data_IF_810833991383
#
_entry.id   IF_810833991383
#
_cell.length_a   1.000
_cell.length_b   1.000
_cell.length_c   1.000
_cell.angle_alpha   90.00
_cell.angle_beta   90.00
_cell.angle_gamma   90.00
#
_symmetry.space_group_name_H-M   'P 1'
#
loop_
_entity.id
_entity.type
_entity.pdbx_description
1 polymer ?
#
# COMPACT_ATOMS: atom_id res chain seq x y z
N UNK A 1 41.26 8.41 -25.40
CA UNK A 1 40.31 9.48 -25.13
C UNK A 1 39.32 8.33 -24.02
N UNK A 2 39.16 8.40 -22.77
CA UNK A 2 38.70 7.57 -21.82
C UNK A 2 36.91 8.38 -21.63
N UNK A 3 36.38 7.84 -21.82
CA UNK A 3 34.58 7.95 -22.03
C UNK A 3 33.54 7.64 -20.52
N UNK A 4 33.67 8.83 -19.77
CA UNK A 4 33.03 9.10 -18.20
C UNK A 4 32.04 8.00 -18.27
N UNK A 5 32.14 6.78 -17.49
CA UNK A 5 30.75 6.22 -17.31
C UNK A 5 30.23 6.83 -15.65
N UNK A 6 29.04 6.92 -15.76
CA UNK A 6 28.44 7.69 -14.14
C UNK A 6 27.95 6.84 -13.13
N UNK A 7 28.17 7.04 -11.97
CA UNK A 7 28.17 5.97 -10.85
C UNK A 7 26.08 6.11 -10.72
N UNK A 8 25.37 5.30 -11.26
CA UNK A 8 24.18 5.23 -10.46
C UNK A 8 23.49 4.09 -10.17
N UNK A 9 24.67 2.96 -10.06
CA UNK A 9 23.90 1.98 -9.37
C UNK A 9 24.48 1.13 -8.31
N UNK A 10 24.90 2.21 -7.72
CA UNK A 10 25.92 1.61 -6.20
C UNK A 10 24.87 1.55 -4.58
N UNK A 11 23.77 1.63 -5.02
CA UNK A 11 22.87 2.06 -3.74
C UNK A 11 21.86 0.70 -3.72
N UNK A 12 21.61 -0.02 -4.40
CA UNK A 12 20.66 -0.83 -4.21
C UNK A 12 20.69 -2.53 -3.40
N UNK A 13 22.31 -2.77 -3.25
CA UNK A 13 22.70 -4.00 -2.87
C UNK A 13 22.84 -4.08 -1.50
N UNK A 14 23.11 -2.45 -0.48
CA UNK A 14 23.01 -2.39 0.60
C UNK A 14 21.94 -2.65 1.90
N UNK A 15 20.66 -2.60 0.93
CA UNK A 15 19.29 -2.54 1.93
C UNK A 15 19.33 -4.24 1.90
N UNK A 16 20.16 -5.46 1.20
CA UNK A 16 19.76 -6.53 1.58
C UNK A 16 20.19 -6.92 2.92
N UNK A 17 20.86 -6.42 3.73
CA UNK A 17 21.44 -7.07 5.00
C UNK A 17 20.90 -6.54 6.39
N UNK A 18 19.97 -5.11 5.68
CA UNK A 18 19.49 -3.93 7.09
C UNK A 18 18.27 -4.15 7.28
N UNK A 19 17.47 -4.90 6.40
CA UNK A 19 16.09 -5.15 6.51
C UNK A 19 15.71 -6.28 7.76
N UNK A 20 16.82 -7.15 8.13
CA UNK A 20 16.82 -8.30 9.31
C UNK A 20 17.94 -7.37 10.62
N UNK A 21 18.45 -6.43 10.58
CA UNK A 21 18.57 -6.39 11.97
C UNK A 21 17.96 -5.27 12.68
N UNK A 22 17.17 -4.68 12.56
CA UNK A 22 16.53 -3.30 12.63
C UNK A 22 15.04 -3.52 13.43
N UNK A 23 14.85 -3.98 14.39
CA UNK A 23 14.00 -4.62 15.00
C UNK A 23 12.70 -3.55 15.45
N UNK A 24 12.66 -2.19 15.43
CA UNK A 24 12.11 -1.21 16.05
C UNK A 24 12.08 -0.29 14.96
N UNK A 25 11.46 -0.65 13.77
CA UNK A 25 10.81 0.10 12.57
C UNK A 25 9.22 -0.27 13.26
N UNK A 26 8.47 0.73 13.20
CA UNK A 26 6.89 0.82 13.35
C UNK A 26 6.24 1.08 12.15
N UNK A 27 5.84 -0.02 11.03
CA UNK A 27 5.67 0.03 9.62
C UNK A 27 4.33 0.19 10.04
N UNK A 28 3.29 1.27 9.83
CA UNK A 28 2.10 1.24 10.04
C UNK A 28 1.19 0.57 8.03
N UNK A 29 1.46 -0.41 7.72
CA UNK A 29 0.96 -0.54 7.09
C UNK A 29 0.09 -2.11 7.64
N UNK A 30 -1.24 -1.61 7.87
CA UNK A 30 -2.26 -2.57 8.31
C UNK A 30 -3.64 -2.71 7.08
N UNK A 31 -3.26 -3.39 6.48
CA UNK A 31 -4.54 -3.99 5.46
C UNK A 31 -5.37 -4.87 6.54
N UNK A 32 -6.60 -4.79 6.27
CA UNK A 32 -7.48 -5.71 6.58
C UNK A 32 -8.54 -5.82 6.14
N UNK A 33 -8.27 -7.48 5.24
CA UNK A 33 -9.09 -7.92 4.55
C UNK A 33 -9.66 -9.23 4.76
N UNK A 34 -11.09 -9.37 5.21
CA UNK A 34 -11.21 -10.68 6.01
C UNK A 34 -12.32 -11.48 4.97
N UNK A 35 -12.61 -12.68 4.97
CA UNK A 35 -13.58 -13.28 4.81
C UNK A 35 -14.73 -14.34 5.89
N UNK A 36 -15.97 -14.44 5.51
CA UNK A 36 -16.51 -15.50 6.54
C UNK A 36 -15.81 -16.99 6.54
N UNK A 37 -15.69 -17.15 7.76
CA UNK A 37 -15.27 -18.87 8.32
C UNK A 37 -15.61 -19.63 6.73
N UNK A 38 -16.39 -19.84 6.47
CA UNK A 38 -17.13 -21.06 5.97
C UNK A 38 -17.24 -21.21 4.09
N UNK A 39 -16.67 -20.20 3.83
CA UNK A 39 -16.44 -20.70 2.29
C UNK A 39 -15.36 -20.38 1.26
N UNK A 40 -14.61 -19.71 1.58
CA UNK A 40 -13.65 -19.37 0.61
C UNK A 40 -12.12 -19.08 1.41
N UNK A 41 -11.11 -19.85 0.98
CA UNK A 41 -9.65 -19.53 1.21
C UNK A 41 -9.32 -18.49 0.07
N UNK A 42 -9.35 -16.93 1.17
CA UNK A 42 -9.11 -15.71 0.12
C UNK A 42 -7.79 -15.71 0.54
N UNK A 43 -6.60 -16.79 0.17
CA UNK A 43 -5.28 -16.75 0.51
C UNK A 43 -4.59 -17.39 -0.49
N UNK A 44 -4.68 -16.73 -1.85
CA UNK A 44 -4.00 -17.52 -2.93
C UNK A 44 -2.74 -17.29 -2.59
N UNK A 45 -2.29 -16.90 -1.59
CA UNK A 45 -0.66 -16.58 -0.89
C UNK A 45 -0.66 -17.83 0.04
N UNK A 46 -1.53 -18.67 0.65
CA UNK A 46 -1.54 -19.82 1.24
C UNK A 46 -1.73 -21.54 0.45
N UNK A 47 -2.40 -20.46 -0.63
CA UNK A 47 -2.51 -21.69 -1.57
C UNK A 47 -1.93 -22.08 -3.21
N UNK A 48 -1.37 -21.04 -3.59
CA UNK A 48 -0.66 -20.81 -4.57
C UNK A 48 0.64 -21.44 -4.30
N UNK A 49 1.46 -21.81 -5.12
CA UNK A 49 3.29 -22.53 -5.15
C UNK A 49 3.60 -21.22 -4.40
N UNK A 50 4.77 -21.72 -3.46
CA UNK A 50 5.59 -20.70 -3.06
C UNK A 50 6.76 -19.96 -4.32
N UNK A 51 6.60 -20.72 -5.12
CA UNK A 51 7.44 -20.17 -6.55
C UNK A 51 6.19 -20.22 -7.64
N UNK A 52 6.61 -18.96 -7.86
CA UNK A 52 5.49 -18.11 -8.93
C UNK A 52 5.95 -16.55 -9.21
N UNK A 53 5.24 -15.51 -10.11
CA UNK A 53 4.96 -14.29 -9.94
C UNK A 53 4.28 -13.55 -9.45
N UNK A 54 4.35 -12.89 -7.93
CA UNK A 54 3.50 -12.57 -7.60
C UNK A 54 3.61 -10.87 -7.03
N UNK A 55 2.04 -10.02 -7.17
CA UNK A 55 1.68 -9.01 -6.95
C UNK A 55 0.46 -8.73 -6.10
N UNK A 56 0.96 -8.05 -5.67
CA UNK A 56 -0.29 -7.45 -4.56
C UNK A 56 -1.30 -7.59 -4.70
N UNK A 57 -1.41 -7.38 -6.00
CA UNK A 57 -2.94 -7.13 -6.02
C UNK A 57 -3.88 -8.40 -6.93
N UNK A 58 -2.76 -9.11 -6.92
CA UNK A 58 -3.15 -11.03 -7.90
C UNK A 58 -4.59 -11.51 -6.82
N UNK A 59 -4.30 -11.35 -5.35
CA UNK A 59 -5.50 -11.68 -5.03
C UNK A 59 -6.89 -11.82 -4.90
N UNK A 60 -7.04 -10.38 -5.26
CA UNK A 60 -8.45 -9.59 -5.38
C UNK A 60 -8.62 -10.11 -6.58
N UNK A 61 -7.76 -10.07 -7.96
CA UNK A 61 -8.04 -10.03 -9.36
C UNK A 61 -8.66 -11.72 -9.13
N UNK A 62 -7.56 -12.28 -8.49
CA UNK A 62 -7.81 -14.22 -8.54
C UNK A 62 -9.45 -14.55 -7.83
N UNK A 63 -9.34 -13.95 -7.14
CA UNK A 63 -11.23 -13.80 -6.27
C UNK A 63 -12.31 -13.19 -6.83
N UNK A 64 -12.06 -12.47 -7.79
CA UNK A 64 -12.99 -11.69 -8.32
C UNK A 64 -13.58 -12.55 -9.47
N UNK A 65 -12.13 -13.56 -10.24
CA UNK A 65 -12.49 -14.56 -11.32
C UNK A 65 -13.44 -15.70 -10.68
N UNK A 66 -12.80 -16.02 -9.86
CA UNK A 66 -13.22 -17.36 -9.37
C UNK A 66 -14.33 -17.47 -8.10
N UNK A 67 -14.58 -16.37 -7.69
CA UNK A 67 -15.92 -16.42 -6.59
C UNK A 67 -15.99 -15.07 -6.64
N UNK A 68 -16.37 -14.15 -7.80
CA UNK A 68 -17.39 -12.89 -7.48
C UNK A 68 -18.20 -12.51 -6.35
N UNK A 69 -19.27 -13.41 -6.19
CA UNK A 69 -19.90 -13.10 -5.14
C UNK A 69 -19.59 -12.89 -3.60
N UNK A 70 -18.40 -13.70 -3.63
CA UNK A 70 -17.82 -14.05 -1.96
C UNK A 70 -17.82 -12.63 -1.38
N UNK A 71 -18.31 -12.50 -0.30
CA UNK A 71 -18.10 -11.01 0.62
C UNK A 71 -16.74 -11.37 0.95
N UNK A 72 -16.27 -10.29 1.00
CA UNK A 72 -14.78 -9.47 1.66
C UNK A 72 -15.45 -8.19 2.58
N UNK A 73 -15.08 -8.56 3.64
CA UNK A 73 -15.14 -7.13 4.64
C UNK A 73 -13.77 -6.79 4.32
N UNK A 74 -14.27 -5.40 4.74
CA UNK A 74 -12.67 -4.01 4.14
C UNK A 74 -12.79 -3.56 5.45
N UNK A 75 -11.90 -3.05 6.32
CA UNK A 75 -12.10 -2.24 7.44
C UNK A 75 -14.04 -2.04 8.11
N UNK A 76 -14.37 -3.13 7.95
CA UNK A 76 -15.91 -3.25 8.74
C UNK A 76 -16.86 -3.11 7.51
N UNK A 77 -16.60 -2.74 6.03
CA UNK A 77 -17.73 -2.46 5.41
C UNK A 77 -17.75 -3.85 4.26
N UNK A 78 -18.62 -4.20 3.48
CA UNK A 78 -18.79 -5.23 3.21
C UNK A 78 -18.62 -5.09 1.58
N UNK A 79 -18.15 -5.62 0.96
CA UNK A 79 -17.72 -5.67 -0.45
C UNK A 79 -18.27 -6.98 -1.03
N UNK A 80 -18.67 -7.53 -2.36
CA UNK A 80 -18.31 -8.94 -3.39
C UNK A 80 -16.94 -8.56 -3.49
N UNK A 81 -16.24 -9.60 -4.10
CA UNK A 81 -14.87 -9.84 -4.69
C UNK A 81 -14.70 -9.16 -5.99
N UNK A 82 -16.06 -9.41 -6.42
CA UNK A 82 -15.88 -8.33 -7.80
C UNK A 82 -16.33 -7.14 -7.93
N UNK A 83 -17.34 -6.41 -7.14
CA UNK A 83 -17.34 -4.81 -6.43
C UNK A 83 -15.94 -4.68 -5.78
N UNK A 84 -15.47 -5.07 -5.05
CA UNK A 84 -13.71 -4.75 -4.86
C UNK A 84 -13.14 -4.46 -6.00
N UNK A 85 -12.89 -5.44 -6.68
CA UNK A 85 -11.82 -5.69 -7.90
C UNK A 85 -12.62 -4.57 -8.62
N UNK A 86 -13.34 -4.28 -9.34
CA UNK A 86 -14.35 -3.00 -9.77
C UNK A 86 -13.57 -1.56 -9.21
N UNK A 87 -13.83 -1.95 -7.97
CA UNK A 87 -13.32 -0.23 -7.67
C UNK A 87 -11.81 0.08 -7.35
N UNK A 88 -10.93 -1.28 -7.47
CA UNK A 88 -9.19 -0.88 -7.59
C UNK A 88 -9.20 -0.96 -9.38
N UNK A 89 -10.15 -1.05 -10.14
CA UNK A 89 -9.77 -1.07 -11.74
C UNK A 89 -9.99 0.30 -12.02
N UNK A 90 -11.10 1.15 -11.19
CA UNK A 90 -11.77 2.45 -11.64
C UNK A 90 -10.89 3.70 -11.30
N UNK A 91 -10.16 2.88 -10.01
CA UNK A 91 -8.92 3.80 -9.15
C UNK A 91 -7.73 3.24 -10.20
N UNK A 92 -7.24 2.48 -10.62
CA UNK A 92 -6.15 2.20 -11.18
C UNK A 92 -6.18 2.60 -12.94
N UNK A 93 -7.00 2.95 -13.08
CA UNK A 93 -7.66 3.45 -14.55
C UNK A 93 -7.38 4.76 -14.67
N UNK A 94 -8.64 5.48 -13.57
CA UNK A 94 -7.97 6.68 -13.29
C UNK A 94 -6.36 7.32 -13.09
N UNK A 95 -5.56 6.60 -12.26
CA UNK A 95 -4.35 6.81 -12.49
C UNK A 95 -3.77 6.71 -13.09
N UNK A 96 -3.95 5.29 -14.35
CA UNK A 96 -2.75 5.94 -15.69
C UNK A 96 -3.36 6.79 -16.58
N UNK A 97 -4.83 7.47 -16.59
CA UNK A 97 -4.59 8.06 -17.38
C UNK A 97 -4.34 9.53 -16.96
N UNK A 98 -4.11 9.86 -16.00
CA UNK A 98 -4.27 10.93 -15.26
C UNK A 98 -1.62 10.65 -14.95
N UNK A 99 -1.34 10.04 -15.60
CA UNK A 99 0.15 9.48 -15.77
C UNK A 99 1.13 9.39 -14.64
N UNK A 100 -0.15 8.53 -13.91
CA UNK A 100 0.93 7.40 -12.85
C UNK A 100 0.65 6.01 -13.21
N UNK A 101 2.57 5.53 -13.62
CA UNK A 101 2.57 4.73 -14.04
C UNK A 101 3.65 3.30 -13.33
N UNK A 102 4.10 2.62 -13.87
CA UNK A 102 5.17 1.82 -12.90
C UNK A 102 6.44 2.34 -12.57
N UNK A 103 6.36 2.31 -11.49
CA UNK A 103 7.66 2.83 -10.65
C UNK A 103 7.15 4.27 -10.13
N UNK A 104 6.43 4.50 -10.36
CA UNK A 104 5.94 6.08 -9.78
C UNK A 104 5.16 6.05 -8.37
N UNK A 105 6.15 6.94 -7.44
CA UNK A 105 5.63 6.82 -6.93
C UNK A 105 4.24 7.90 -5.67
N UNK A 106 3.40 7.25 -5.25
CA UNK A 106 2.10 7.66 -4.79
C UNK A 106 2.31 7.80 -3.28
N UNK A 107 1.37 8.91 -2.23
CA UNK A 107 1.50 9.12 -1.36
C UNK A 107 0.06 9.30 -0.81
N UNK A 108 0.14 8.75 0.45
CA UNK A 108 -1.14 8.28 1.15
C UNK A 108 -1.25 8.93 2.22
N UNK A 109 -2.21 10.40 2.17
CA UNK A 109 -1.99 10.57 3.96
C UNK A 109 -3.39 10.55 4.21
N UNK A 110 -3.73 9.73 4.92
CA UNK A 110 -5.14 8.75 5.26
C UNK A 110 -5.08 8.59 6.14
N UNK A 111 -6.59 8.26 6.79
CA UNK A 111 -6.91 7.19 8.22
C UNK A 111 -7.13 5.79 7.17
N UNK A 112 -7.09 4.91 8.06
CA UNK A 112 -7.32 3.35 7.96
C UNK A 112 -8.99 3.43 7.52
N UNK A 113 -9.09 3.07 6.36
CA UNK A 113 -10.41 3.14 5.86
C UNK A 113 -10.45 2.17 4.36
N UNK A 114 -11.87 1.57 4.31
CA UNK A 114 -11.80 0.27 3.09
C UNK A 114 -11.21 1.31 1.85
N UNK A 115 -11.41 2.65 1.36
CA UNK A 115 -10.94 3.17 -0.01
C UNK A 115 -9.05 3.36 0.75
N UNK A 116 -8.50 3.40 1.68
CA UNK A 116 -7.15 3.25 1.43
C UNK A 116 -6.70 1.89 0.93
N UNK A 117 -7.30 0.46 1.20
CA UNK A 117 -6.77 -0.52 0.96
C UNK A 117 -7.15 -0.51 -0.71
N UNK A 118 -8.55 -0.13 -0.75
CA UNK A 118 -8.73 -0.26 -2.71
C UNK A 118 -7.53 0.53 -3.43
N UNK A 119 -7.43 1.95 -2.63
CA UNK A 119 -6.30 2.52 -3.16
C UNK A 119 -5.04 1.96 -3.30
N UNK A 120 -4.60 1.27 -1.95
CA UNK A 120 -3.43 0.60 -2.08
C UNK A 120 -3.22 -0.45 -3.25
N UNK A 121 -4.03 -1.26 -3.47
CA UNK A 121 -4.47 -2.44 -4.35
C UNK A 121 -4.37 -2.09 -5.91
N UNK A 122 -4.88 -1.19 -5.75
CA UNK A 122 -4.61 -0.25 -7.29
C UNK A 122 -3.96 0.55 -7.82
N UNK A 123 -2.83 1.12 -6.68
CA UNK A 123 -1.73 2.04 -6.64
C UNK A 123 -0.32 0.72 -7.59
N UNK A 124 -0.62 -0.16 -6.17
CA UNK A 124 0.15 -1.70 -6.41
C UNK A 124 0.07 -2.53 -7.92
N UNK A 125 -1.29 -3.00 -8.88
CA UNK A 125 -2.06 -3.27 -9.68
C UNK A 125 -0.98 -2.74 -11.09
N UNK A 126 -0.98 -1.05 -10.90
CA UNK A 126 -0.61 -0.31 -11.94
C UNK A 126 1.41 -0.53 -11.84
N UNK A 127 1.99 -1.09 -10.75
CA UNK A 127 2.94 -1.43 -10.78
C UNK A 127 3.63 -0.11 -10.50
N UNK A 128 2.95 1.17 -9.53
CA UNK A 128 3.49 2.22 -8.78
C UNK A 128 4.20 1.27 -7.50
N UNK A 129 4.44 2.61 -6.80
CA UNK A 129 5.04 2.74 -5.32
C UNK A 129 4.37 3.10 -4.81
N UNK A 130 3.22 2.45 -3.61
CA UNK A 130 2.93 3.67 -2.61
C UNK A 130 3.22 3.54 -1.17
N UNK A 131 3.42 4.56 -0.35
CA UNK A 131 3.73 5.27 0.89
C UNK A 131 2.19 5.62 1.49
N UNK A 132 1.95 4.94 2.69
CA UNK A 132 0.78 5.13 3.82
C UNK A 132 1.41 6.34 4.72
N UNK A 133 0.76 7.35 5.05
CA UNK A 133 0.92 8.03 5.72
C UNK A 133 0.14 8.52 6.89
N UNK A 134 0.23 8.55 8.17
CA UNK A 134 -0.72 9.22 9.09
C UNK A 134 -1.38 10.35 9.00
N UNK A 135 -2.53 10.76 9.22
CA UNK A 135 -2.67 11.94 9.00
C UNK A 135 -2.31 13.26 10.08
N UNK A 136 -1.81 12.73 11.11
CA UNK A 136 -1.15 13.40 11.76
C UNK A 136 0.15 13.53 11.90
N UNK A 137 0.81 13.38 10.37
CA UNK A 137 2.37 13.88 10.34
C UNK A 137 1.99 15.43 10.32
N UNK A 138 3.31 15.88 10.37
CA UNK A 138 3.41 17.49 10.64
C UNK A 138 4.18 18.32 9.26
N UNK A 139 4.24 18.91 8.87
CA UNK A 139 3.74 18.97 8.05
C UNK A 139 5.78 19.61 7.45
N UNK A 140 6.36 19.80 8.38
CA UNK A 140 7.86 19.46 8.18
C UNK A 140 8.82 18.38 7.81
N UNK A 141 7.96 17.25 8.45
CA UNK A 141 7.73 16.07 8.51
C UNK A 141 7.12 15.65 6.87
N UNK A 142 6.34 15.51 6.97
CA UNK A 142 6.12 15.76 5.12
C UNK A 142 6.72 16.36 4.02
N UNK A 143 7.15 17.52 4.02
CA UNK A 143 7.68 18.14 3.10
C UNK A 143 9.22 17.19 3.19
N UNK A 144 9.93 16.82 4.27
CA UNK A 144 10.88 15.95 4.19
C UNK A 144 11.03 14.51 3.60
N UNK A 145 9.62 14.06 3.61
CA UNK A 145 8.89 12.42 2.80
C UNK A 145 8.31 13.02 1.22
N UNK A 146 8.33 14.30 0.81
CA UNK A 146 7.96 14.76 -0.33
C UNK A 146 9.36 14.87 -0.82
N UNK A 147 10.36 15.28 -0.59
CA UNK A 147 11.63 15.71 -1.12
C UNK A 147 12.26 14.41 -1.25
N UNK A 148 11.92 13.34 -0.69
CA UNK A 148 12.41 12.26 -0.78
C UNK A 148 11.65 11.00 -1.75
N UNK A 149 10.71 10.91 -2.06
CA UNK A 149 9.65 10.43 -2.23
C UNK A 149 9.73 10.77 -3.89
N UNK A 150 9.65 11.88 -4.11
CA UNK A 150 9.43 12.31 -5.47
C UNK A 150 8.03 11.88 -6.43
N UNK A 151 7.00 12.19 -5.25
CA UNK A 151 5.45 11.78 -5.83
C UNK A 151 4.95 12.29 -6.45
N UNK A 152 4.46 11.56 -7.67
CA UNK A 152 3.63 12.24 -8.81
C UNK A 152 2.03 12.19 -8.63
N UNK A 153 1.48 11.75 -7.53
CA UNK A 153 0.13 11.60 -6.80
C UNK A 153 0.28 11.41 -5.28
N UNK A 154 -0.85 12.47 -4.81
CA UNK A 154 -1.51 12.38 -3.59
C UNK A 154 -2.73 12.09 -3.34
N UNK A 155 -2.80 11.18 -2.31
CA UNK A 155 -4.10 11.20 -1.66
C UNK A 155 -4.22 12.07 -0.09
N UNK A 156 -5.54 12.71 -0.35
CA UNK A 156 -5.04 13.43 0.88
C UNK A 156 -6.96 13.46 1.42
N UNK A 157 -7.03 13.63 2.59
CA UNK A 157 -8.58 13.67 3.21
C UNK A 157 -8.43 15.06 3.90
N UNK A 158 -9.76 15.23 4.45
CA UNK A 158 -10.37 16.80 4.64
C UNK A 158 -9.48 17.39 6.04
N UNK A 159 -9.42 16.19 6.78
CA UNK A 159 -7.93 16.77 7.83
C UNK A 159 -6.71 17.02 7.74
N UNK A 160 -6.08 16.41 6.40
CA UNK A 160 -4.83 16.72 6.16
C UNK A 160 -4.58 17.97 4.87
N UNK A 161 -5.57 18.78 4.33
CA UNK A 161 -5.95 19.50 4.05
C UNK A 161 -4.34 20.84 4.24
N UNK A 162 -4.30 21.34 5.10
CA UNK A 162 -3.16 21.64 5.14
C UNK A 162 -1.60 21.80 5.28
N UNK A 163 -2.00 20.11 4.53
CA UNK A 163 -0.40 19.40 4.13
C UNK A 163 -0.58 20.18 2.24
N UNK A 164 -1.50 20.68 1.68
CA UNK A 164 -1.48 20.82 0.02
C UNK A 164 -0.72 21.93 -0.11
N UNK A 165 -0.40 22.86 0.52
CA UNK A 165 0.19 24.24 1.11
C UNK A 165 2.06 23.97 0.72
N UNK A 166 2.48 22.64 0.82
CA UNK A 166 3.33 22.00 1.30
C UNK A 166 3.75 21.32 -0.44
N UNK A 167 2.92 20.28 -0.76
CA UNK A 167 2.74 19.71 -1.94
C UNK A 167 2.04 20.63 -3.25
N UNK A 168 2.83 21.85 -3.69
CA UNK A 168 2.70 22.49 -5.09
C UNK A 168 2.75 21.76 -6.05
N UNK A 169 2.02 21.93 -7.09
CA UNK A 169 2.47 21.05 -8.56
C UNK A 169 2.25 19.53 -8.14
N UNK A 170 1.54 18.75 -7.48
CA UNK A 170 1.60 17.64 -7.34
C UNK A 170 -0.03 17.19 -7.59
N UNK A 171 -0.20 16.19 -8.02
CA UNK A 171 -1.53 15.89 -8.16
C UNK A 171 -2.23 15.87 -7.36
N UNK A 172 -3.50 16.05 -6.69
CA UNK A 172 -3.90 15.58 -5.42
C UNK A 172 -5.25 15.31 -5.81
N UNK A 173 -5.66 13.83 -4.74
CA UNK A 173 -6.93 13.16 -5.16
C UNK A 173 -7.73 13.47 -3.26
N UNK A 174 -8.48 14.22 -3.51
CA UNK A 174 -9.14 14.29 -2.18
C UNK A 174 -10.39 13.19 -1.84
N UNK A 175 -10.22 13.22 -0.76
CA UNK A 175 -11.21 11.88 0.23
C UNK A 175 -11.70 12.61 0.91
N UNK A 176 -13.20 13.15 0.50
CA UNK A 176 -14.29 14.16 1.44
C UNK A 176 -13.89 15.65 0.73
N UNK A 177 -14.84 16.33 1.52
CA UNK A 177 -14.81 17.77 1.35
C UNK A 177 -12.92 18.36 1.28
N UNK A 178 -12.32 18.61 0.34
CA UNK A 178 -10.71 19.15 0.54
C UNK A 178 -10.66 19.87 -1.06
N UNK A 179 -11.39 19.74 -2.03
CA UNK A 179 -11.55 20.25 -3.48
C UNK A 179 -11.03 22.53 -2.98
N UNK A 180 -9.92 22.81 -3.68
CA UNK A 180 -9.84 24.33 -3.59
C UNK A 180 -10.27 24.72 -4.91
N UNK A 181 -11.42 24.39 -5.41
CA UNK A 181 -12.14 24.93 -6.15
C UNK A 181 -11.64 24.69 -7.93
N UNK A 182 -11.35 23.64 -7.99
CA UNK A 182 -11.23 22.97 -9.92
C UNK A 182 -9.54 23.33 -10.23
N UNK A 183 -8.84 23.87 -9.24
CA UNK A 183 -7.29 23.29 -9.84
C UNK A 183 -7.03 22.57 -10.51
N UNK A 184 -6.19 22.29 -11.54
CA UNK A 184 -5.70 20.90 -12.43
C UNK A 184 -5.30 20.11 -12.26
N UNK A 185 -4.37 20.62 -11.23
CA UNK A 185 -3.58 19.58 -10.10
C UNK A 185 -4.81 19.13 -9.07
N UNK A 186 -5.91 19.27 -9.23
CA UNK A 186 -6.51 18.39 -7.87
C UNK A 186 -8.02 17.81 -8.58
N UNK A 187 -8.42 16.58 -7.91
CA UNK A 187 -9.52 15.66 -8.62
C UNK A 187 -10.46 15.28 -7.23
N UNK A 188 -11.41 14.98 -7.03
CA UNK A 188 -12.65 14.54 -6.14
C UNK A 188 -12.51 12.85 -6.08
N UNK A 189 -12.21 12.45 -4.71
CA UNK A 189 -12.23 11.11 -4.93
C UNK A 189 -13.63 10.39 -5.44
N UNK A 190 -14.56 10.83 -5.64
CA UNK A 190 -15.66 10.67 -6.28
C UNK A 190 -15.83 10.80 -7.95
N UNK A 191 -14.81 11.23 -8.43
CA UNK A 191 -14.53 11.35 -10.24
C UNK A 191 -13.34 10.33 -10.13
N UNK A 192 -12.74 10.12 -9.56
CA UNK A 192 -12.12 8.55 -9.70
C UNK A 192 -12.54 7.74 -9.15
N UNK A 193 -13.63 7.22 -8.36
CA UNK A 193 -14.71 6.63 -8.59
C UNK A 193 -15.89 6.32 -9.36
N UNK A 194 -15.89 7.40 -10.30
CA UNK A 194 -16.98 8.02 -11.36
C UNK A 194 -16.38 6.90 -12.96
N UNK A 195 -14.86 6.99 -12.72
CA UNK A 195 -14.35 6.51 -14.07
C UNK A 195 -14.96 5.30 -14.28
N UNK A 196 -14.76 4.52 -15.40
CA UNK A 196 -15.04 3.21 -16.63
C UNK A 196 -14.10 2.30 -15.65
N UNK A 197 -14.34 1.19 -15.40
CA UNK A 197 -13.10 0.39 -15.13
C UNK A 197 -12.05 -0.40 -16.74
N UNK A 198 -11.15 -0.56 -16.21
CA UNK A 198 -10.95 -0.59 -17.79
C UNK A 198 -10.49 -2.56 -17.33
N UNK A 199 -11.50 -3.23 -18.15
CA UNK A 199 -11.42 -4.78 -17.77
C UNK A 199 -10.06 -5.39 -18.52
N UNK A 200 -9.70 -6.50 -17.83
CA UNK A 200 -8.24 -6.54 -18.92
C UNK A 200 -6.89 -6.36 -18.62
N UNK A 201 -7.29 -4.85 -17.42
CA UNK A 201 -5.92 -4.29 -16.60
C UNK A 201 -4.89 -5.33 -16.49
N UNK A 202 -3.50 -5.42 -17.19
CA UNK A 202 -2.79 -6.32 -16.67
C UNK A 202 -1.55 -6.01 -15.71
N UNK A 203 -1.10 -6.66 -14.43
CA UNK A 203 -0.18 -5.74 -13.99
C UNK A 203 1.08 -5.64 -14.94
N UNK A 204 1.54 -4.50 -14.79
CA UNK A 204 2.50 -4.25 -16.18
C UNK A 204 4.13 -4.72 -15.24
N UNK A 205 4.34 -5.53 -14.37
CA UNK A 205 6.06 -5.54 -13.71
C UNK A 205 5.64 -6.81 -13.18
N UNK A 206 6.95 -7.08 -12.64
CA UNK A 206 7.24 -8.42 -11.85
C UNK A 206 7.47 -8.64 -10.44
N UNK A 207 7.68 -9.42 -9.50
CA UNK A 207 7.60 -9.51 -8.04
C UNK A 207 9.25 -8.71 -7.21
N UNK A 208 10.09 -8.53 -8.27
CA UNK A 208 10.74 -8.01 -7.48
C UNK A 208 10.82 -6.57 -7.86
N UNK A 209 9.66 -5.49 -8.59
CA UNK A 209 9.59 -4.23 -8.01
C UNK A 209 8.74 -4.10 -6.70
N UNK A 210 9.45 -2.71 -6.25
CA UNK A 210 8.86 -2.14 -5.68
C UNK A 210 7.19 -2.03 -5.14
N UNK A 211 6.59 -2.38 -4.41
CA UNK A 211 5.31 -1.94 -3.68
C UNK A 211 4.89 -0.86 -3.10
N UNK A 212 5.77 -1.09 -2.09
CA UNK A 212 5.73 -0.04 -0.55
C UNK A 212 7.34 0.92 -0.45
N UNK A 213 7.22 2.48 -0.09
CA UNK A 213 8.01 3.17 0.53
C UNK A 213 7.69 3.56 1.72
N UNK A 214 8.25 3.00 2.57
CA UNK A 214 7.61 3.29 4.03
C UNK A 214 8.82 3.95 4.62
N UNK A 215 8.50 4.99 5.52
CA UNK A 215 8.65 6.00 6.29
C UNK A 215 8.79 6.03 8.08
N UNK A 216 9.79 6.13 8.23
CA UNK A 216 9.32 5.89 9.63
C UNK A 216 9.05 7.24 10.61
N UNK A 217 7.98 7.39 11.38
CA UNK A 217 7.22 8.11 11.96
C UNK A 217 8.49 9.18 13.08
N UNK A 218 9.54 9.10 12.65
CA UNK A 218 10.72 9.74 13.59
C UNK A 218 11.71 10.79 12.52
N UNK A 219 10.74 10.91 11.20
CA UNK A 219 11.42 11.79 10.12
C UNK A 219 11.23 13.37 10.93
N UNK A 220 12.31 13.86 11.21
CA UNK A 220 12.64 15.22 11.37
C UNK A 220 14.00 15.30 12.20
N UNK A 221 14.45 14.71 13.22
CA UNK A 221 15.88 15.24 13.56
C UNK A 221 17.31 14.25 13.51
N UNK A 222 16.92 12.94 12.87
CA UNK A 222 17.91 11.59 12.26
C UNK A 222 17.19 11.01 11.44
N UNK A 223 17.50 11.74 9.81
CA UNK A 223 16.82 10.68 8.78
C UNK A 223 17.36 9.65 8.49
N UNK A 224 16.46 8.66 9.09
CA UNK A 224 16.60 7.30 7.97
C UNK A 224 16.16 7.28 7.17
N UNK A 225 16.57 6.57 5.92
CA UNK A 225 16.26 6.60 4.56
C UNK A 225 14.72 5.72 4.16
N UNK A 226 13.54 6.08 3.63
CA UNK A 226 12.79 5.67 3.61
C UNK A 226 12.65 4.12 3.34
N UNK A 227 12.61 3.29 3.55
CA UNK A 227 12.49 1.56 3.22
C UNK A 227 11.39 0.78 2.34
N UNK A 228 12.46 0.75 1.03
CA UNK A 228 11.55 -0.30 -0.25
C UNK A 228 11.03 -1.89 0.20
N UNK A 229 9.95 -1.79 -0.03
CA UNK A 229 9.23 -3.35 0.35
C UNK A 229 8.67 -3.53 -1.49
N UNK A 230 9.11 -4.58 -1.79
CA UNK A 230 8.99 -4.61 -2.67
C UNK A 230 8.34 -6.23 -2.66
N UNK A 231 7.14 -6.29 -3.95
CA UNK A 231 5.69 -7.08 -3.82
C UNK A 231 6.16 -8.97 -3.28
N UNK A 232 7.46 -9.16 -3.62
CA UNK A 232 8.10 -10.34 -2.71
C UNK A 232 8.15 -10.04 -0.96
N UNK A 233 8.62 -9.16 -1.21
CA UNK A 233 9.44 -8.63 0.60
C UNK A 233 7.51 -8.94 1.47
N UNK A 234 6.46 -8.38 0.79
CA UNK A 234 5.14 -8.19 0.85
C UNK A 234 4.78 -9.83 0.99
N UNK A 235 4.51 -10.57 0.31
CA UNK A 235 4.39 -11.83 0.01
C UNK A 235 5.55 -13.03 0.68
N UNK A 236 6.48 -12.91 1.70
CA UNK A 236 7.22 -13.02 2.47
C UNK A 236 6.75 -12.78 3.63
N UNK A 237 6.07 -11.61 4.31
CA UNK A 237 5.40 -11.27 5.48
C UNK A 237 4.27 -12.47 5.33
N UNK A 238 3.41 -11.57 4.08
CA UNK A 238 2.36 -12.36 4.33
C UNK A 238 2.06 -13.96 4.92
N UNK A 239 3.30 -14.77 3.94
CA UNK A 239 3.53 -16.27 4.18
C UNK A 239 3.66 -16.74 5.76
N UNK A 240 4.37 -15.36 6.86
CA UNK A 240 4.75 -15.45 8.14
C UNK A 240 3.53 -15.61 8.82
N UNK A 241 2.73 -14.96 8.70
CA UNK A 241 1.66 -14.83 9.51
C UNK A 241 0.74 -16.33 10.43
N UNK A 242 0.53 -16.28 11.70
CA UNK A 242 0.29 -17.52 12.05
C UNK A 242 -1.45 -17.48 12.05
N UNK A 243 -1.67 -18.51 11.09
CA UNK A 243 -3.30 -19.54 10.86
C UNK A 243 -3.62 -19.26 12.18
N UNK A 244 -4.65 -18.07 12.23
CA UNK A 244 -5.80 -17.70 12.95
C UNK A 244 -7.06 -17.75 12.10
N UNK A 245 -8.32 -18.59 12.79
CA UNK A 245 -9.41 -19.23 12.05
C UNK A 245 -10.35 -18.07 11.40
N UNK A 246 -9.64 -16.80 11.28
CA UNK A 246 -10.60 -15.88 10.34
C UNK A 246 -9.58 -15.58 9.50
N UNK A 247 -9.53 -15.44 8.23
CA UNK A 247 -8.57 -14.78 7.53
C UNK A 247 -7.97 -13.39 7.23
N UNK A 248 -6.88 -13.12 8.77
CA UNK A 248 -6.66 -11.88 9.20
C UNK A 248 -5.80 -11.60 8.10
N UNK A 249 -5.77 -10.79 7.35
CA UNK A 249 -4.95 -9.99 6.67
C UNK A 249 -4.39 -8.67 7.65
N UNK A 250 -2.95 -8.84 8.44
CA UNK A 250 -2.61 -7.74 8.84
C UNK A 250 -1.16 -7.56 8.00
N UNK A 251 -0.78 -6.46 8.07
CA UNK A 251 0.75 -6.80 7.41
C UNK A 251 1.93 -6.41 8.43
N UNK A 252 1.28 -5.60 9.24
CA UNK A 252 2.06 -5.56 10.67
C UNK A 252 0.81 -5.54 12.12
N UNK A 253 1.25 -5.92 13.10
CA UNK A 253 0.31 -6.05 13.86
C UNK A 253 1.17 -4.73 14.96
N UNK A 254 0.46 -3.59 15.41
CA UNK A 254 0.59 -2.56 16.39
C UNK A 254 0.43 -3.63 17.83
N UNK A 255 1.04 -3.89 18.67
CA UNK A 255 1.15 -4.63 19.82
C UNK A 255 0.73 -3.37 21.06
N UNK A 256 -0.78 -3.55 20.70
CA UNK A 256 -1.30 -2.91 21.82
C UNK A 256 -2.35 -4.90 22.81
N UNK A 257 -1.65 -5.05 23.69
CA UNK A 257 -1.95 -6.13 24.68
C UNK A 257 -1.37 -7.36 24.44
N UNK A 258 -0.38 -7.69 24.18
CA UNK A 258 0.15 -8.94 24.12
C UNK A 258 -0.67 -9.41 26.02
N UNK A 259 -1.91 -10.29 26.26
CA UNK A 259 -1.93 -10.94 27.38
C UNK A 259 -0.88 -11.88 27.52
N UNK A 260 -0.45 -11.46 28.80
CA UNK A 260 0.96 -12.61 29.44
C UNK A 260 0.58 -14.09 29.08
N UNK A 261 1.35 -14.79 28.56
CA UNK A 261 1.44 -16.27 28.39
C UNK A 261 2.05 -16.86 29.79
N UNK A 262 1.04 -16.74 31.36
CA UNK A 262 1.49 -17.56 31.98
C UNK A 262 2.43 -18.91 32.12
N UNK A 263 3.84 -18.92 32.48
CA UNK A 263 4.09 -19.67 32.69
C UNK A 263 3.56 -20.95 32.74
N UNK A 264 4.13 -21.95 32.30
CA UNK A 264 3.99 -23.55 32.52
C UNK A 264 5.43 -24.21 31.60
N UNK A 265 6.57 -24.47 32.20
CA UNK A 265 6.75 -26.13 32.06
C UNK A 265 7.98 -25.70 32.60
N UNK A 266 8.61 -26.06 33.83
CA UNK A 266 10.01 -26.43 35.07
C UNK A 266 9.00 -27.08 35.89
N UNK A 267 9.19 -28.36 35.71
CA UNK A 267 9.30 -29.51 36.29
C UNK A 267 9.92 -30.50 35.85
N UNK A 268 11.36 -30.88 35.43
CA UNK A 268 11.87 -31.79 35.94
C UNK A 268 13.41 -31.21 35.43
#
# INVERSE_FOLDING_TARGET
MPTNASPKICKFEKIRKQSLENSHIDYNIHMMLTVPENNVSLSPWQTQSRNGPFHLSAFLADAAERTPETTLTVDGMEFTCEQAWMNVLRIATWLQQNGVHRGEKVVAVLRHSPDLHLITLAVAHIGAVISIISPQIRSQAFQAILEEAEPVCLFLEKTSRHLKDVAENILTVWLGEGLNGGNWDEADFSEVMSTRPAWGMRFPGKSEDPAFLVFSESAGTDRKPGVVLTHENVRLMLSEQPRQGNAFLSLFHTDEACPEIETAVLEA
#
